data_IF_330607300620
#
_entry.id   IF_330607300620
#
_cell.length_a   1.000
_cell.length_b   1.000
_cell.length_c   1.000
_cell.angle_alpha   90.00
_cell.angle_beta   90.00
_cell.angle_gamma   90.00
#
_symmetry.space_group_name_H-M   'P 1'
#
loop_
_entity.id
_entity.type
_entity.pdbx_description
1 polymer ?
#
# COMPACT_ATOMS: atom_id res chain seq x y z
N UNK A 1 8.30 10.46 5.76
CA UNK A 1 7.80 10.34 4.27
C UNK A 1 8.30 10.91 3.52
N UNK A 2 9.34 11.09 3.46
CA UNK A 2 11.04 11.36 2.20
C UNK A 2 11.70 9.82 1.86
N UNK A 3 11.34 9.30 0.58
CA UNK A 3 11.81 8.33 0.50
C UNK A 3 10.58 6.54 -0.03
N UNK A 4 9.84 7.13 0.58
CA UNK A 4 8.54 5.81 0.49
C UNK A 4 7.13 6.10 -0.39
N UNK A 5 7.19 5.69 -1.96
CA UNK A 5 6.17 5.95 -2.45
C UNK A 5 4.91 5.62 -2.16
N UNK A 6 3.53 7.02 -2.56
CA UNK A 6 2.49 6.89 -1.96
C UNK A 6 1.75 6.19 -3.27
N UNK A 7 1.55 5.03 -2.72
CA UNK A 7 0.79 4.07 -4.19
C UNK A 7 -0.58 4.22 -4.10
N UNK A 8 -1.20 4.14 -4.73
CA UNK A 8 -2.71 4.39 -4.67
C UNK A 8 -3.62 3.43 -4.38
N UNK A 9 -4.50 2.94 -3.20
CA UNK A 9 -5.07 1.76 -2.82
C UNK A 9 -3.70 1.11 -1.77
N UNK A 10 -2.58 1.62 -1.09
CA UNK A 10 -1.91 1.23 -0.19
C UNK A 10 -0.62 0.31 -1.14
N UNK A 11 0.27 0.00 -0.04
CA UNK A 11 1.46 -0.65 -0.57
C UNK A 11 0.95 -2.40 0.62
N UNK A 12 0.67 -3.10 -0.50
CA UNK A 12 0.42 -5.03 0.03
C UNK A 12 1.74 -5.27 0.80
N UNK A 13 2.62 -5.39 0.10
CA UNK A 13 4.10 -5.87 0.67
C UNK A 13 4.51 -5.34 1.76
N UNK A 14 4.57 -3.56 2.00
CA UNK A 14 4.48 -3.00 3.16
C UNK A 14 3.87 -3.70 4.36
N UNK A 15 2.53 -3.72 3.91
CA UNK A 15 1.18 -3.83 5.22
C UNK A 15 1.88 -5.39 5.20
N UNK A 16 1.94 -6.43 4.75
CA UNK A 16 2.24 -7.56 5.24
C UNK A 16 3.37 -7.76 5.53
N UNK A 17 5.00 -7.13 5.35
CA UNK A 17 5.53 -7.04 5.98
C UNK A 17 5.36 -6.51 7.52
N UNK A 18 4.68 -5.50 7.97
CA UNK A 18 4.00 -5.12 9.26
C UNK A 18 3.64 -6.44 10.21
N UNK A 19 3.14 -7.52 9.61
CA UNK A 19 3.02 -8.54 10.40
C UNK A 19 3.76 -9.83 10.36
N UNK A 20 4.31 -9.99 9.58
CA UNK A 20 4.79 -11.24 9.25
C UNK A 20 6.42 -11.00 8.55
N UNK A 21 7.74 -11.32 8.89
CA UNK A 21 8.90 -11.84 8.00
C UNK A 21 8.86 -12.33 7.17
N UNK A 22 8.77 -12.05 6.21
CA UNK A 22 9.24 -12.98 4.65
C UNK A 22 10.12 -14.00 5.04
N UNK A 23 11.43 -13.92 5.87
CA UNK A 23 12.27 -14.59 5.67
C UNK A 23 11.86 -15.85 6.98
N UNK A 24 11.39 -15.52 7.62
CA UNK A 24 10.67 -16.40 8.98
C UNK A 24 9.73 -17.02 8.84
N UNK A 25 8.75 -16.65 8.33
CA UNK A 25 7.27 -17.12 8.01
C UNK A 25 6.60 -16.80 6.67
N UNK A 26 7.42 -17.00 5.46
CA UNK A 26 6.91 -16.72 4.10
C UNK A 26 5.40 -17.35 3.74
N UNK A 27 4.64 -18.35 4.31
CA UNK A 27 3.68 -19.02 4.08
C UNK A 27 2.39 -17.87 4.66
N UNK A 28 2.33 -17.51 5.95
CA UNK A 28 1.67 -16.53 6.32
C UNK A 28 1.78 -15.04 5.54
N UNK A 29 3.56 -14.94 5.75
CA UNK A 29 3.21 -13.74 4.32
C UNK A 29 2.43 -13.54 3.27
N UNK A 30 2.98 -14.63 2.96
CA UNK A 30 2.23 -14.71 1.11
C UNK A 30 0.90 -14.76 1.30
N UNK A 31 0.52 -15.75 2.10
CA UNK A 31 -1.33 -16.05 2.30
C UNK A 31 -1.87 -14.54 2.87
N UNK A 32 -1.38 -13.46 3.58
CA UNK A 32 -1.92 -12.20 4.23
C UNK A 32 -1.76 -11.40 2.86
N UNK A 33 0.06 -11.59 1.80
CA UNK A 33 -0.02 -10.48 0.95
C UNK A 33 -0.60 -10.66 -0.47
N UNK A 34 -1.42 -12.62 -0.91
CA UNK A 34 -2.46 -12.11 -1.71
C UNK A 34 -3.70 -11.33 -1.14
N UNK A 35 -4.13 -11.60 -0.18
CA UNK A 35 -5.67 -11.12 0.45
C UNK A 35 -5.66 -9.62 0.36
N UNK A 36 -4.43 -8.77 0.82
CA UNK A 36 -4.25 -7.39 0.45
C UNK A 36 -3.74 -7.13 -0.71
N UNK A 37 -3.34 -7.84 -1.34
CA UNK A 37 -3.10 -7.47 -2.89
C UNK A 37 -4.51 -7.45 -3.77
N UNK A 38 -5.12 -7.96 -3.87
CA UNK A 38 -6.79 -8.23 -4.19
C UNK A 38 -7.66 -6.86 -3.32
N UNK A 39 -7.31 -6.61 -2.11
CA UNK A 39 -7.99 -5.57 -1.68
C UNK A 39 -6.92 -4.10 -2.15
N UNK A 40 -5.78 -3.87 -2.12
CA UNK A 40 -5.19 -2.91 -2.75
C UNK A 40 -5.46 -2.43 -4.38
N UNK A 41 -6.04 -3.33 -4.78
CA UNK A 41 -6.76 -3.52 -6.88
C UNK A 41 -7.52 -2.81 -6.67
N UNK A 42 -8.69 -3.29 -5.70
CA UNK A 42 -10.32 -2.62 -5.85
C UNK A 42 -9.53 -1.94 -5.01
N UNK A 43 -9.05 -0.92 -4.46
CA UNK A 43 -9.06 0.37 -3.37
C UNK A 43 -8.30 1.44 -4.35
N UNK A 44 -7.25 1.26 -5.13
CA UNK A 44 -6.42 1.89 -6.06
C UNK A 44 -7.27 2.28 -7.27
N UNK A 45 -8.56 1.25 -8.13
CA UNK A 45 -9.46 1.37 -8.96
C UNK A 45 -10.08 2.64 -8.69
N UNK A 46 -11.06 2.44 -7.22
CA UNK A 46 -12.00 3.35 -6.72
C UNK A 46 -10.88 5.14 -6.45
N UNK A 47 -9.89 4.90 -6.02
CA UNK A 47 -9.20 6.38 -5.82
C UNK A 47 -9.10 6.61 -7.10
N UNK A 48 -8.39 5.96 -8.00
CA UNK A 48 -8.27 6.68 -8.82
C UNK A 48 -9.49 7.22 -10.01
N UNK A 49 -10.27 6.63 -9.83
CA UNK A 49 -11.61 7.02 -10.36
C UNK A 49 -11.79 8.59 -9.89
N UNK A 50 -11.83 8.36 -8.15
CA UNK A 50 -12.02 10.03 -7.45
C UNK A 50 -10.63 11.26 -7.40
N UNK A 51 -9.63 10.62 -8.77
CA UNK A 51 -9.04 11.44 -8.71
C UNK A 51 -7.59 11.86 -7.98
N UNK A 52 -7.49 10.64 -8.04
CA UNK A 52 -5.87 10.18 -7.78
C UNK A 52 -5.50 10.84 -5.90
N UNK A 53 -4.27 11.07 -5.91
CA UNK A 53 -3.86 11.42 -4.95
C UNK A 53 -3.62 13.15 -5.19
N UNK A 54 -4.24 13.77 -4.05
CA UNK A 54 -4.03 15.11 -4.13
C UNK A 54 -3.36 15.82 -3.20
N UNK A 55 -1.92 16.67 -3.26
CA UNK A 55 -1.26 16.73 -2.53
C UNK A 55 -1.44 18.57 -2.31
N UNK A 56 -1.69 19.24 -1.38
CA UNK A 56 -1.86 20.34 -0.21
C UNK A 56 -0.65 20.50 0.06
N UNK A 57 0.24 21.54 -0.71
CA UNK A 57 0.99 22.59 0.28
C UNK A 57 0.76 24.14 0.82
N UNK A 58 0.97 23.74 2.04
CA UNK A 58 -0.09 24.51 3.20
C UNK A 58 1.07 26.15 3.09
N UNK A 59 2.38 26.41 2.53
CA UNK A 59 3.20 27.13 2.69
C UNK A 59 4.24 26.97 1.24
N UNK A 60 5.28 27.97 0.76
CA UNK A 60 6.35 27.46 0.39
C UNK A 60 7.80 27.35 0.74
N UNK A 61 8.49 26.37 0.08
CA UNK A 61 9.98 26.47 0.32
C UNK A 61 10.64 27.41 0.54
#
# INVERSE_FOLDING_TARGET
GRGTDIILGGNAEMMAKAHYDPDKQPEEFNKLHETLKVQCEVEAKEVKELGGLYVIGTERH
#
